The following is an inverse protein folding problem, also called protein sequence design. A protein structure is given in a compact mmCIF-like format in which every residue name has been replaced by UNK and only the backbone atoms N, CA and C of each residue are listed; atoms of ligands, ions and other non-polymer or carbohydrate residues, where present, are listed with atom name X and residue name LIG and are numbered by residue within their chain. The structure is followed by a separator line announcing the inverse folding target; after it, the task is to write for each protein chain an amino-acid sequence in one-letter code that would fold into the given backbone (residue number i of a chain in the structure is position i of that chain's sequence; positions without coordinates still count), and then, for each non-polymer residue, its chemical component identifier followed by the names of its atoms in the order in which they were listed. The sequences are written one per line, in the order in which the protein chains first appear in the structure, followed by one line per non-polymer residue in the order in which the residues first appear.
data_IF_116487777065
#
_entry.id   IF_116487777065
#
_cell.length_a   1.000
_cell.length_b   1.000
_cell.length_c   1.000
_cell.angle_alpha   90.00
_cell.angle_beta   90.00
_cell.angle_gamma   90.00
#
_symmetry.space_group_name_H-M   'P 1'
#
loop_
_entity.id
_entity.type
_entity.pdbx_description
1 polymer ?
#
# COMPACT_ATOMS: atom_id res chain seq x y z
N UNK A 1 1.50 -7.99 22.07
CA UNK A 1 2.94 -8.91 21.89
C UNK A 1 3.30 -7.93 20.55
N UNK A 2 4.08 -7.22 20.68
CA UNK A 2 4.40 -6.70 19.71
C UNK A 2 5.71 -7.30 18.77
N UNK A 3 5.01 -7.80 17.65
CA UNK A 3 5.52 -8.35 16.54
C UNK A 3 6.73 -7.91 16.03
N UNK A 4 8.02 -8.39 15.92
CA UNK A 4 9.31 -7.80 15.44
C UNK A 4 9.44 -8.02 13.84
N UNK A 5 8.80 -7.35 12.89
CA UNK A 5 9.09 -7.68 11.45
C UNK A 5 10.83 -7.45 11.68
N UNK A 6 11.11 -8.38 10.94
CA UNK A 6 12.70 -8.36 10.06
C UNK A 6 12.47 -6.82 9.20
N UNK A 7 13.67 -5.69 8.79
CA UNK A 7 13.92 -4.83 8.02
C UNK A 7 13.36 -5.25 6.65
N UNK A 8 13.66 -6.75 6.40
CA UNK A 8 13.48 -7.41 4.89
C UNK A 8 11.82 -7.49 4.91
N UNK A 9 11.17 -7.59 5.48
CA UNK A 9 9.66 -8.28 5.44
C UNK A 9 9.03 -6.83 5.57
N UNK A 10 9.27 -5.85 6.47
CA UNK A 10 8.65 -4.22 6.29
C UNK A 10 9.17 -3.83 4.81
N UNK A 11 10.21 -3.66 4.17
CA UNK A 11 10.13 -3.21 3.07
C UNK A 11 9.72 -3.90 2.28
N UNK A 12 9.89 -5.30 1.87
CA UNK A 12 9.28 -6.48 0.87
C UNK A 12 7.79 -6.31 1.00
N UNK A 13 7.27 -6.27 2.08
CA UNK A 13 6.00 -5.79 2.08
C UNK A 13 5.70 -4.10 1.75
N UNK A 14 5.92 -2.90 1.86
CA UNK A 14 6.17 -1.47 1.49
C UNK A 14 5.52 -1.86 0.26
N UNK A 15 6.80 -2.67 -0.77
CA UNK A 15 7.12 -2.69 -2.21
C UNK A 15 6.27 -3.20 -2.97
N UNK A 16 5.50 -4.03 -1.83
CA UNK A 16 4.55 -4.70 -2.73
C UNK A 16 3.21 -3.68 -2.37
N UNK A 17 2.65 -3.17 -1.41
CA UNK A 17 2.07 -2.33 -1.02
C UNK A 17 1.74 -0.87 -1.78
N UNK A 18 3.21 -0.38 -2.28
CA UNK A 18 3.20 0.84 -3.37
C UNK A 18 3.42 0.43 -4.63
N UNK A 19 2.86 -1.01 -5.41
CA UNK A 19 2.96 -1.01 -6.34
C UNK A 19 1.47 -0.58 -6.86
N UNK A 20 1.77 0.53 -7.81
CA UNK A 20 0.42 1.18 -8.66
C UNK A 20 -0.55 0.32 -8.83
N UNK A 21 -0.80 -0.91 -9.65
CA UNK A 21 -1.36 -1.57 -9.87
C UNK A 21 -2.69 -2.34 -8.41
N UNK A 22 -1.63 -2.42 -7.46
CA UNK A 22 -2.40 -2.82 -6.32
C UNK A 22 -2.78 -1.45 -5.61
N UNK A 23 -2.38 -0.55 -5.69
CA UNK A 23 -3.07 0.81 -5.16
C UNK A 23 -4.28 1.13 -5.86
N UNK A 24 -4.19 1.01 -7.12
CA UNK A 24 -5.53 1.34 -8.53
C UNK A 24 -6.45 0.24 -8.15
N UNK A 25 -6.39 -1.31 -7.79
CA UNK A 25 -7.13 -1.90 -7.68
C UNK A 25 -7.81 -1.98 -6.26
N UNK A 26 -7.10 -1.44 -5.44
CA UNK A 26 -7.62 -1.45 -3.83
C UNK A 26 -8.76 -0.40 -3.79
N UNK A 27 -8.20 1.09 -4.18
CA UNK A 27 -9.03 2.01 -4.58
C UNK A 27 -9.89 1.99 -5.06
N UNK A 28 -10.39 1.53 -6.33
CA UNK A 28 -11.33 1.32 -7.19
C UNK A 28 -12.28 0.31 -6.61
N UNK A 29 -12.53 -0.78 -6.33
CA UNK A 29 -13.34 -1.42 -5.42
C UNK A 29 -13.42 -0.93 -4.01
N UNK A 30 -12.81 -0.26 -3.74
CA UNK A 30 -13.24 0.84 -1.94
C UNK A 30 -14.11 2.21 -2.49
N UNK A 31 -13.94 2.47 -3.74
CA UNK A 31 -14.80 3.79 -4.02
C UNK A 31 -16.39 3.58 -4.78
N UNK A 32 -16.06 2.10 -5.65
CA UNK A 32 -16.99 2.23 -6.58
C UNK A 32 -17.58 0.35 -6.35
N UNK A 33 -17.25 -0.25 -5.10
CA UNK A 33 -17.34 -1.34 -4.54
C UNK A 33 -17.46 -2.40 -5.38
N UNK A 34 -17.25 -3.80 -5.19
CA UNK A 34 -17.11 -4.63 -5.55
C UNK A 34 -17.27 -4.55 -7.39
N UNK A 35 -16.17 -5.38 -7.59
CA UNK A 35 -16.18 -5.56 -9.75
C UNK A 35 -16.38 -6.73 -9.96
N UNK A 36 -17.59 -7.11 -10.89
CA UNK A 36 -17.95 -8.06 -11.40
C UNK A 36 -16.82 -8.66 -12.37
N UNK A 37 -16.70 -10.09 -12.24
CA UNK A 37 -15.12 -10.45 -13.40
C UNK A 37 -15.22 -9.82 -14.41
N UNK A 38 -16.85 -10.46 -15.15
CA UNK A 38 -16.61 -10.00 -16.99
C UNK A 38 -16.58 -8.09 -17.44
N UNK A 39 -16.26 -7.48 -15.88
CA UNK A 39 -16.09 -6.13 -16.15
C UNK A 39 -14.69 -5.65 -15.99
N UNK A 40 -13.86 -6.64 -15.26
CA UNK A 40 -12.10 -6.28 -14.24
C UNK A 40 -11.34 -5.23 -15.17
N UNK A 41 -11.52 -5.86 -16.59
CA UNK A 41 -10.17 -5.39 -17.50
C UNK A 41 -10.97 -4.27 -17.92
N UNK A 42 -13.05 -3.86 -18.29
CA UNK A 42 -12.55 -2.56 -18.47
C UNK A 42 -12.99 -1.46 -17.41
N UNK A 43 -13.36 -1.82 -16.66
CA UNK A 43 -12.99 -1.07 -14.97
C UNK A 43 -11.59 -0.32 -14.90
N UNK A 44 -10.74 -1.33 -15.04
CA UNK A 44 -9.27 -1.46 -14.52
C UNK A 44 -8.47 -1.08 -16.22
N UNK A 45 -9.35 -0.43 -17.47
CA UNK A 45 -8.57 -0.46 -18.72
C UNK A 45 -7.05 0.27 -19.01
N UNK A 46 -6.56 0.89 -17.37
CA UNK A 46 -5.47 1.70 -17.36
C UNK A 46 -4.17 0.57 -16.92
N UNK A 47 -5.01 -0.35 -16.66
CA UNK A 47 -3.82 -1.93 -16.49
C UNK A 47 -3.57 -2.57 -17.45
N UNK A 48 -2.52 -3.35 -17.78
CA UNK A 48 -2.33 -4.49 -18.90
C UNK A 48 -2.94 -5.42 -18.25
N UNK A 49 -3.32 -6.48 -19.22
CA UNK A 49 -3.97 -7.82 -18.47
C UNK A 49 -2.83 -8.44 -17.72
N UNK A 50 -1.82 -8.70 -17.83
CA UNK A 50 -0.48 -9.31 -16.84
C UNK A 50 -0.61 -8.44 -15.64
N UNK A 51 -0.79 -6.96 -15.86
CA UNK A 51 -0.64 -6.29 -14.24
C UNK A 51 -1.71 -6.60 -13.45
N UNK A 52 -3.14 -6.61 -13.90
CA UNK A 52 -4.73 -6.84 -13.45
C UNK A 52 -4.21 -7.79 -12.94
N UNK A 53 -3.82 -9.19 -13.53
CA UNK A 53 -3.69 -10.80 -13.61
C UNK A 53 -2.85 -10.30 -11.87
N UNK A 54 -1.91 -10.17 -12.40
CA UNK A 54 -0.84 -10.18 -11.03
C UNK A 54 -1.60 -9.43 -9.43
N UNK A 55 -2.20 -7.99 -9.90
CA UNK A 55 -2.01 -7.23 -8.57
C UNK A 55 -3.44 -7.80 -8.03
N UNK A 56 -4.66 -8.82 -8.86
CA UNK A 56 -5.54 -9.58 -8.54
C UNK A 56 -4.96 -10.82 -7.58
N UNK A 57 -4.44 -11.57 -8.03
CA UNK A 57 -3.13 -12.85 -7.71
C UNK A 57 -2.62 -12.83 -6.59
N UNK A 58 -2.07 -11.71 -6.59
CA UNK A 58 -1.09 -10.73 -5.19
C UNK A 58 -2.20 -10.47 -4.27
N UNK A 59 -3.45 -9.98 -4.56
CA UNK A 59 -3.97 -8.98 -3.49
C UNK A 59 -4.94 -10.34 -2.78
N UNK A 60 -5.42 -11.61 -3.93
CA UNK A 60 -5.83 -12.77 -3.36
C UNK A 60 -5.43 -13.26 -1.97
N UNK A 61 -3.70 -13.25 -2.47
CA UNK A 61 -2.86 -14.36 -1.65
C UNK A 61 -2.54 -13.40 -0.74
N UNK A 62 -2.99 -12.32 -0.31
CA UNK A 62 -2.40 -11.26 0.45
C UNK A 62 -4.03 -11.06 1.80
N UNK A 63 -5.03 -11.49 1.11
CA UNK A 63 -5.89 -11.80 1.98
C UNK A 63 -6.46 -10.20 2.02
N UNK A 64 -6.31 -9.60 0.61
CA UNK A 64 -6.44 -7.98 1.02
C UNK A 64 -8.30 -7.95 -0.14
N UNK A 65 -8.09 -9.31 -1.15
CA UNK A 65 -9.72 -9.05 -1.64
C UNK A 65 -9.92 -10.48 -1.80
N UNK A 66 -11.26 -10.90 -1.89
CA UNK A 66 -12.07 -11.87 -1.95
C UNK A 66 -13.09 -12.28 -3.39
N UNK A 67 -13.33 -12.98 -3.72
CA UNK A 67 -14.98 -13.39 -4.68
C UNK A 67 -15.79 -13.77 -3.76
N UNK A 68 -17.02 -13.10 -3.63
CA UNK A 68 -18.07 -12.96 -3.07
C UNK A 68 -18.77 -13.35 -4.54
N UNK A 69 -19.68 -14.51 -4.22
CA UNK A 69 -20.69 -15.19 -5.34
C UNK A 69 -21.51 -14.35 -5.40
N UNK A 70 -22.15 -13.97 -6.91
CA UNK A 70 -23.08 -12.88 -7.76
C UNK A 70 -22.32 -11.40 -7.68
N UNK A 71 -21.42 -11.20 -7.08
CA UNK A 71 -20.68 -9.77 -6.82
C UNK A 71 -19.81 -9.19 -7.41
N UNK A 72 -18.81 -10.42 -7.36
CA UNK A 72 -17.87 -10.36 -8.00
C UNK A 72 -16.51 -10.08 -6.98
N UNK A 73 -15.29 -9.45 -7.28
CA UNK A 73 -14.48 -9.07 -6.58
C UNK A 73 -14.39 -7.60 -5.61
N UNK A 74 -14.21 -8.65 -4.37
CA UNK A 74 -14.40 -6.97 -3.49
C UNK A 74 -13.26 -7.24 -2.33
N UNK A 75 -13.45 -6.25 -1.46
CA UNK A 75 -12.68 -5.78 -0.30
C UNK A 75 -12.80 -7.07 0.70
N UNK A 76 -11.63 -7.18 1.60
CA UNK A 76 -11.84 -8.27 2.42
C UNK A 76 -11.69 -6.47 3.73
N UNK A 77 -12.22 -7.02 5.25
CA UNK A 77 -11.24 -6.02 6.01
C UNK A 77 -10.02 -5.68 6.45
N UNK A 78 -9.34 -6.32 6.10
CA UNK A 78 -8.03 -6.12 5.72
C UNK A 78 -7.62 -4.85 4.35
N UNK A 79 -7.95 -5.44 3.13
CA UNK A 79 -8.58 -4.45 2.58
C UNK A 79 -9.09 -3.11 2.63
N UNK A 80 -9.90 -2.85 3.25
CA UNK A 80 -10.63 -1.77 3.32
C UNK A 80 -9.62 -1.15 4.24
N UNK A 81 -9.35 -1.29 5.25
CA UNK A 81 -8.18 -0.81 6.22
C UNK A 81 -7.10 -0.68 5.15
N UNK A 82 -6.59 -1.09 4.45
CA UNK A 82 -5.55 -0.93 3.66
C UNK A 82 -5.63 0.44 2.47
N UNK A 83 -7.37 0.75 2.11
CA UNK A 83 -7.55 1.42 1.42
C UNK A 83 -7.46 2.76 2.15
N UNK A 84 -8.04 2.57 3.42
CA UNK A 84 -7.90 4.17 4.49
C UNK A 84 -6.56 4.36 4.67
N UNK A 85 -5.72 3.41 4.89
CA UNK A 85 -3.57 3.81 5.06
C UNK A 85 -3.43 4.52 3.47
N UNK A 86 -4.21 3.59 2.22
CA UNK A 86 -4.04 5.19 1.21
C UNK A 86 -4.21 6.24 1.19
N UNK A 87 -5.92 6.25 1.53
CA UNK A 87 -6.10 7.32 1.71
C UNK A 87 -5.86 8.69 2.42
N UNK A 88 -5.35 7.85 3.95
CA UNK A 88 -5.23 9.09 4.50
C UNK A 88 -3.11 9.37 4.28
N UNK A 89 -2.23 8.47 3.57
CA UNK A 89 -1.29 8.94 2.73
C UNK A 89 -1.70 9.90 1.29
N UNK A 90 -2.81 10.26 0.72
CA UNK A 90 -2.91 10.88 -0.37
C UNK A 90 -3.31 11.88 0.43
N UNK A 91 -4.03 12.06 1.44
CA UNK A 91 -4.31 13.25 2.29
C UNK A 91 -3.27 14.09 2.67
N UNK A 92 -1.52 13.07 3.34
CA UNK A 92 -0.97 14.15 3.70
C UNK A 92 0.38 14.40 2.80
N UNK A 93 0.05 13.61 1.47
CA UNK A 93 0.51 14.34 0.28
C UNK A 93 0.37 15.22 -0.22
N UNK A 94 -1.03 15.55 -0.09
CA UNK A 94 -2.31 16.96 -0.44
C UNK A 94 -1.69 18.23 0.58
N UNK A 95 -1.83 17.59 1.59
CA UNK A 95 -1.27 18.53 2.37
C UNK A 95 -0.21 20.04 2.79
N UNK A 96 1.02 18.46 2.59
CA UNK A 96 2.36 18.90 2.29
C UNK A 96 2.78 19.54 0.89
N UNK A 97 1.95 19.15 -0.51
CA UNK A 97 2.47 19.25 -1.71
C UNK A 97 3.76 18.50 -2.23
N UNK A 98 3.54 17.61 -1.11
CA UNK A 98 4.45 16.08 -1.62
C UNK A 98 4.24 14.70 -2.27
N UNK A 99 4.01 14.41 -3.56
CA UNK A 99 5.43 14.99 -4.58
C UNK A 99 3.88 16.30 -5.20
N UNK A 100 4.89 16.33 -6.49
CA UNK A 100 3.94 18.08 -6.93
C UNK A 100 2.60 17.97 -7.10
N UNK A 101 1.76 18.71 -6.55
CA UNK A 101 0.57 19.21 -6.58
C UNK A 101 -0.21 18.46 -7.32
N UNK A 102 0.08 18.35 -9.26
CA UNK A 102 -0.23 17.91 -10.26
C UNK A 102 0.16 16.72 -10.36
N UNK A 103 -0.16 15.35 -9.29
CA UNK A 103 0.06 13.81 -9.60
C UNK A 103 -1.39 12.90 -9.23
N UNK A 104 -0.98 12.15 -10.11
CA UNK A 104 -2.47 11.09 -9.73
C UNK A 104 -2.09 10.09 -8.21
N UNK A 105 -3.30 9.84 -8.11
CA UNK A 105 -3.58 9.56 -6.45
C UNK A 105 -2.45 8.25 -6.68
N UNK A 106 -2.04 7.38 -7.25
CA UNK A 106 -1.35 6.09 -7.53
C UNK A 106 0.03 6.65 -6.87
N UNK A 107 0.91 7.70 -7.75
CA UNK A 107 1.86 8.46 -7.29
C UNK A 107 1.90 9.08 -6.09
N UNK A 108 0.79 9.34 -5.24
CA UNK A 108 1.06 10.33 -4.28
C UNK A 108 1.51 9.12 -3.44
N UNK A 109 0.21 8.08 -3.44
CA UNK A 109 0.33 7.10 -2.04
C UNK A 109 1.91 5.94 -2.11
N UNK A 110 2.30 5.77 -3.61
CA UNK A 110 3.66 5.56 -3.84
C UNK A 110 4.34 6.08 -3.39
N UNK A 111 4.80 7.33 -3.22
CA UNK A 111 5.99 8.45 -2.92
C UNK A 111 5.63 8.57 -1.06
N UNK A 112 4.65 8.63 -0.87
CA UNK A 112 4.82 8.59 0.87
C UNK A 112 4.80 7.18 1.53
N UNK A 113 4.44 5.72 0.61
CA UNK A 113 4.85 4.92 0.89
C UNK A 113 6.88 4.75 0.96
N UNK A 114 7.00 5.23 -0.25
CA UNK A 114 8.74 5.19 -0.15
C UNK A 114 9.17 6.18 0.29
N UNK A 115 9.21 6.77 1.20
CA UNK A 115 9.59 8.14 2.20
C UNK A 115 9.20 7.22 3.46
N UNK A 116 8.35 6.48 3.48
CA UNK A 116 8.32 5.69 4.95
C UNK A 116 9.33 4.32 4.67
N UNK A 117 9.83 3.91 4.08
CA UNK A 117 11.12 2.68 3.56
C UNK A 117 12.01 2.73 4.47
N UNK A 118 13.03 4.07 3.96
CA UNK A 118 14.09 3.96 4.70
C UNK A 118 13.76 4.36 6.66
N UNK A 119 12.73 4.92 7.20
CA UNK A 119 12.52 5.01 8.47
C UNK A 119 12.21 3.68 9.12
N UNK A 120 11.50 2.82 8.45
CA UNK A 120 10.67 0.97 9.03
C UNK A 120 12.03 0.20 8.73
N UNK A 121 12.93 0.59 7.96
CA UNK A 121 14.30 -0.46 8.27
C UNK A 121 15.06 -0.10 9.11
N UNK A 122 14.86 0.23 10.04
CA UNK A 122 16.14 0.46 11.71
C UNK A 122 17.24 1.65 11.16
N UNK A 123 16.87 2.59 11.04
CA UNK A 123 18.78 3.35 10.95
C UNK A 123 18.11 4.37 11.19
N UNK A 124 17.88 4.88 13.17
CA UNK A 124 17.58 5.84 13.86
C UNK A 124 18.31 6.72 13.76
N UNK A 125 17.92 7.95 14.13
CA UNK A 125 18.70 9.25 13.55
C UNK A 125 19.39 9.38 12.01
N UNK A 126 19.74 8.65 11.23
CA UNK A 126 20.43 8.57 10.23
C UNK A 126 19.34 8.81 9.14
N UNK A 127 17.96 7.92 9.53
CA UNK A 127 16.55 8.35 8.15
C UNK A 127 16.07 9.40 8.21
N UNK A 128 15.75 9.88 10.00
CA UNK A 128 15.14 11.40 9.51
C UNK A 128 16.68 12.86 9.35
N UNK A 129 17.86 12.40 9.32
CA UNK A 129 18.72 13.37 8.51
C UNK A 129 18.68 13.38 6.81
N UNK A 130 18.28 11.94 6.52
CA UNK A 130 18.23 11.63 4.97
C UNK A 130 16.81 12.10 4.48
N UNK A 131 15.76 11.89 5.72
CA UNK A 131 14.50 12.55 5.45
C UNK A 131 14.93 14.06 5.35
N UNK A 132 15.31 14.96 6.01
CA UNK A 132 15.36 16.18 6.42
C UNK A 132 16.76 17.28 5.19
N UNK A 133 17.71 16.17 4.15
CA UNK A 133 18.20 16.38 3.25
C UNK A 133 17.17 15.55 2.33
N UNK A 134 16.60 15.48 1.20
CA UNK A 134 15.45 15.21 0.42
C UNK A 134 14.57 16.29 0.47
N UNK A 135 14.64 17.63 1.62
CA UNK A 135 13.57 18.25 1.33
C UNK A 135 12.21 18.65 1.93
N UNK A 136 12.23 17.70 2.85
CA UNK A 136 10.81 17.18 3.47
C UNK A 136 10.30 18.85 4.00
N UNK A 137 8.91 18.70 4.26
CA UNK A 137 8.40 19.53 4.55
C UNK A 137 8.33 20.04 6.07
N UNK A 138 8.27 21.15 6.97
CA UNK A 138 8.88 20.96 7.92
C UNK A 138 8.32 20.22 9.05
N UNK A 139 8.24 20.50 10.60
CA UNK A 139 8.22 20.18 11.58
C UNK A 139 6.75 19.13 11.64
N UNK A 140 5.94 20.01 11.00
CA UNK A 140 4.55 19.53 11.33
C UNK A 140 4.39 18.03 10.33
N UNK A 141 4.87 17.85 9.26
CA UNK A 141 4.68 17.03 7.95
C UNK A 141 5.40 15.78 8.50
N UNK A 142 7.14 15.96 8.86
CA UNK A 142 7.39 14.93 10.15
C UNK A 142 6.39 14.11 10.71
N UNK A 143 5.74 15.04 11.44
CA UNK A 143 4.62 14.38 12.93
C UNK A 143 4.13 13.17 12.56
N UNK A 144 2.82 14.05 11.05
CA UNK A 144 1.84 13.70 10.36
C UNK A 144 2.58 11.98 9.90
N UNK A 145 4.35 12.15 9.56
CA UNK A 145 4.98 10.99 8.48
C UNK A 145 4.91 9.69 9.79
N UNK A 146 5.63 10.20 10.66
CA UNK A 146 5.30 9.68 11.80
C UNK A 146 4.06 8.81 12.08
N UNK A 147 2.94 9.52 12.03
CA UNK A 147 1.80 9.14 12.58
C UNK A 147 1.50 7.78 11.64
N UNK A 148 1.33 8.09 10.29
CA UNK A 148 1.05 7.62 9.34
C UNK A 148 2.16 5.68 9.45
N UNK A 149 3.58 6.24 10.04
CA UNK A 149 3.89 4.87 10.09
C UNK A 149 3.35 4.35 11.04
N UNK A 150 3.25 4.85 11.99
CA UNK A 150 2.78 3.89 13.37
C UNK A 150 1.50 3.44 12.94
N UNK A 151 0.46 3.82 12.43
CA UNK A 151 -0.52 2.93 11.65
C UNK A 151 -0.19 1.93 10.84
N UNK A 152 0.63 2.56 9.39
CA UNK A 152 1.47 1.08 8.45
C UNK A 152 1.85 0.12 9.58
N UNK A 153 2.72 0.13 10.43
CA UNK A 153 3.23 -0.85 11.39
C UNK A 153 1.83 -1.49 12.31
N UNK A 154 1.10 -0.97 12.45
CA UNK A 154 -0.17 -1.50 13.35
C UNK A 154 -0.65 -2.56 12.68
N UNK A 155 -0.61 -2.33 10.87
CA UNK A 155 -1.59 -2.62 10.31
C UNK A 155 -0.85 -3.51 9.78
N UNK A 156 0.39 -3.77 9.83
CA UNK A 156 1.09 -4.68 9.44
C UNK A 156 1.37 -6.03 10.15
N UNK A 157 1.46 -5.75 11.41
CA UNK A 157 1.15 -6.54 12.96
C UNK A 157 -0.44 -7.22 13.03
N UNK A 158 -1.06 -6.49 12.20
CA UNK A 158 -2.04 -7.24 12.24
C UNK A 158 -2.72 -8.46 10.87
N UNK A 159 -1.75 -7.73 9.92
CA UNK A 159 -2.00 -8.56 8.80
C UNK A 159 -0.53 -9.37 8.35
N UNK A 160 -0.39 -10.41 9.13
CA UNK A 160 1.13 -11.56 8.75
C UNK A 160 0.94 -12.10 7.50
N UNK A 161 -0.13 -12.28 6.69
CA UNK A 161 -0.14 -12.21 5.38
C UNK A 161 0.32 -11.71 4.46
N UNK A 162 0.58 -10.62 4.97
CA UNK A 162 1.26 -9.33 3.65
C UNK A 162 2.33 -9.17 4.02
N UNK A 163 3.09 -9.65 5.55
CA UNK A 163 4.64 -9.69 5.56
C UNK A 163 5.12 -11.31 5.57
N UNK A 164 4.80 -11.79 5.25
CA UNK A 164 4.78 -13.58 4.86
C UNK A 164 5.33 -13.77 3.63
N UNK A 165 7.15 -14.22 3.58
CA UNK A 165 7.58 -14.43 1.94
C UNK A 165 6.58 -15.74 1.57
N UNK A 166 5.89 -15.10 0.79
CA UNK A 166 5.25 -16.13 -0.48
C UNK A 166 6.64 -17.40 -0.91
N UNK A 167 6.61 -18.51 -0.35
CA UNK A 167 7.35 -19.75 -0.94
C UNK A 167 6.90 -19.46 -2.15
N UNK A 168 7.85 -19.99 -3.00
CA UNK A 168 7.12 -20.70 -4.51
C UNK A 168 6.77 -21.69 -4.25
N UNK A 169 5.50 -21.90 -4.74
CA UNK A 169 5.12 -23.28 -4.83
C UNK A 169 5.79 -24.45 -5.58
N UNK A 170 5.89 -25.57 -4.55
CA UNK A 170 6.92 -26.70 -5.39
C UNK A 170 5.97 -26.79 -7.05
N UNK A 171 6.34 -26.69 -7.84
CA UNK A 171 6.18 -27.21 -9.31
C UNK A 171 6.57 -28.83 -9.31
N UNK A 172 4.85 -29.59 -9.44
CA UNK A 172 5.31 -30.75 -8.89
C UNK A 172 5.18 -31.46 -10.24
#
# INVERSE_FOLDING_TARGET
MTTLFTTAEVRNAVDLLASRSLIRLVTEIDDNGAIPPRRLADTLADLSTHQLRHATETARARGLVRTAPGTGLELTDAGSELADLYDTAARWSRRHASPSPVCEFSNRVHHVLDLLTPSLATEGADSLARLSARGLPGAEAEEDLARLRALLLQWLAANPQVTALSDPEPVA
#
